data_IF_974437117627
#
_entry.id   IF_974437117627
#
_cell.length_a   1.000
_cell.length_b   1.000
_cell.length_c   1.000
_cell.angle_alpha   90.00
_cell.angle_beta   90.00
_cell.angle_gamma   90.00
#
_symmetry.space_group_name_H-M   'P 1'
#
loop_
_entity.id
_entity.type
_entity.pdbx_description
1 polymer ?
#
# COMPACT_ATOMS: atom_id res chain seq x y z
N UNK A 1 -9.87 -24.79 14.21
CA UNK A 1 -10.91 -23.91 13.62
C UNK A 1 -11.61 -24.70 11.71
N UNK A 2 -10.87 -25.70 11.49
CA UNK A 2 -11.26 -26.65 10.41
C UNK A 2 -12.36 -26.05 9.47
N UNK A 3 -11.79 -24.37 9.12
CA UNK A 3 -12.56 -23.83 7.69
C UNK A 3 -11.87 -23.65 6.47
N UNK A 4 -10.74 -24.46 6.37
CA UNK A 4 -9.93 -24.62 5.53
C UNK A 4 -9.68 -25.61 4.31
N UNK A 5 -10.23 -25.98 3.55
CA UNK A 5 -10.30 -27.12 2.56
C UNK A 5 -9.68 -26.94 1.28
N UNK A 6 -8.97 -27.82 0.19
CA UNK A 6 -8.69 -27.68 -1.14
C UNK A 6 -9.75 -27.08 -1.49
N UNK A 7 -9.30 -25.82 -2.35
CA UNK A 7 -10.01 -25.20 -3.51
C UNK A 7 -11.16 -25.93 -4.43
N UNK A 8 -10.61 -27.34 -4.94
CA UNK A 8 -11.14 -27.95 -5.76
C UNK A 8 -12.50 -28.49 -5.10
N UNK A 9 -12.69 -28.63 -4.04
CA UNK A 9 -13.34 -29.33 -2.92
C UNK A 9 -14.47 -28.38 -2.31
N UNK A 10 -14.10 -27.24 -2.29
CA UNK A 10 -14.72 -26.16 -1.61
C UNK A 10 -16.39 -26.45 -1.80
N UNK A 11 -16.43 -26.25 -3.32
CA UNK A 11 -18.17 -26.08 -3.36
C UNK A 11 -18.79 -27.76 -3.13
N UNK A 12 -18.17 -28.74 -2.92
CA UNK A 12 -18.74 -29.99 -2.22
C UNK A 12 -19.01 -29.74 -0.97
N UNK A 13 -18.33 -29.29 -0.30
CA UNK A 13 -17.94 -29.05 1.57
C UNK A 13 -18.94 -28.43 1.60
N UNK A 14 -18.78 -27.37 1.07
CA UNK A 14 -20.17 -26.31 1.38
C UNK A 14 -21.70 -26.33 1.53
N UNK A 15 -22.19 -27.31 0.09
CA UNK A 15 -23.16 -28.45 0.24
C UNK A 15 -23.68 -28.90 1.20
N UNK A 16 -22.82 -29.34 2.05
CA UNK A 16 -22.79 -30.55 2.90
C UNK A 16 -23.09 -30.06 4.40
N UNK A 17 -22.40 -28.91 4.74
CA UNK A 17 -22.34 -27.88 5.61
C UNK A 17 -23.99 -27.41 6.32
N UNK A 18 -24.07 -27.47 7.25
CA UNK A 18 -25.32 -26.65 7.80
C UNK A 18 -25.16 -25.08 7.97
N UNK A 19 -26.32 -24.04 7.96
CA UNK A 19 -25.49 -22.72 8.24
C UNK A 19 -25.08 -22.45 9.61
N UNK A 20 -25.25 -23.21 10.66
CA UNK A 20 -24.89 -23.15 11.89
C UNK A 20 -23.58 -23.54 12.20
N UNK A 21 -23.04 -24.83 10.98
CA UNK A 21 -21.72 -25.20 11.00
C UNK A 21 -20.50 -24.19 10.32
N UNK A 22 -21.29 -22.65 9.83
CA UNK A 22 -20.81 -21.95 9.41
C UNK A 22 -20.13 -20.74 10.04
N UNK A 23 -18.82 -20.41 9.58
CA UNK A 23 -18.39 -19.48 10.31
C UNK A 23 -18.90 -17.87 9.36
N UNK A 24 -19.22 -16.73 10.24
CA UNK A 24 -19.32 -15.52 9.83
C UNK A 24 -18.00 -15.33 9.72
N UNK A 25 -17.57 -14.36 8.81
CA UNK A 25 -16.19 -13.94 8.79
C UNK A 25 -16.55 -11.94 8.16
N UNK A 26 -16.33 -11.05 8.98
CA UNK A 26 -16.25 -10.24 8.66
C UNK A 26 -14.82 -9.04 8.44
N UNK A 27 -15.02 -8.87 7.14
CA UNK A 27 -13.04 -8.35 7.00
C UNK A 27 -13.63 -6.60 6.64
N UNK A 28 -13.22 -6.35 6.95
CA UNK A 28 -12.73 -4.81 6.73
C UNK A 28 -12.92 -3.68 4.92
N UNK A 29 -13.12 -2.79 4.72
CA UNK A 29 -12.84 -2.70 3.31
C UNK A 29 -11.84 -2.34 2.74
N UNK A 30 -10.67 -2.70 3.89
CA UNK A 30 -9.82 -2.35 3.63
C UNK A 30 -8.55 -3.52 3.36
N UNK A 31 -9.01 -4.83 3.79
CA UNK A 31 -8.56 -5.92 3.76
C UNK A 31 -7.77 -6.35 2.56
N UNK A 32 -5.95 -6.67 3.26
CA UNK A 32 -5.32 -7.03 1.89
C UNK A 32 -5.91 -8.21 1.14
N UNK A 33 -5.49 -8.41 0.09
CA UNK A 33 -5.80 -9.33 -0.56
C UNK A 33 -5.95 -10.85 -0.15
N UNK A 34 -4.42 -11.19 0.64
CA UNK A 34 -4.02 -12.06 1.19
C UNK A 34 -4.97 -12.70 2.10
N UNK A 35 -5.75 -11.76 3.09
CA UNK A 35 -6.90 -12.05 4.09
C UNK A 35 -7.96 -12.49 3.25
N UNK A 36 -8.38 -11.26 2.37
CA UNK A 36 -9.91 -11.47 1.99
C UNK A 36 -9.94 -12.73 0.89
N UNK A 37 -8.96 -12.98 0.29
CA UNK A 37 -8.78 -14.47 -0.91
C UNK A 37 -8.68 -15.29 0.04
N UNK A 38 -8.24 -15.55 1.53
CA UNK A 38 -7.74 -16.49 2.34
C UNK A 38 -9.65 -16.56 3.18
N UNK A 39 -10.13 -15.58 3.26
CA UNK A 39 -11.20 -16.05 4.01
C UNK A 39 -12.37 -16.46 2.74
N UNK A 40 -12.34 -15.56 1.14
CA UNK A 40 -13.13 -16.10 0.27
C UNK A 40 -12.76 -17.55 -0.52
N UNK A 41 -11.61 -17.92 0.07
CA UNK A 41 -11.46 -19.31 -0.93
C UNK A 41 -11.78 -20.27 1.01
N UNK A 42 -11.66 -19.89 1.55
CA UNK A 42 -12.30 -20.90 3.30
C UNK A 42 -14.02 -21.16 2.84
N UNK A 43 -14.27 -22.25 3.96
CA UNK A 43 -15.94 -22.37 4.30
C UNK A 43 -16.61 -21.60 4.75
N UNK A 44 -16.08 -20.10 5.11
CA UNK A 44 -16.74 -19.16 5.74
C UNK A 44 -17.87 -18.51 4.92
N UNK A 45 -18.92 -18.15 5.33
CA UNK A 45 -19.06 -16.95 4.99
C UNK A 45 -18.62 -15.56 5.27
N UNK A 46 -18.06 -14.82 4.46
CA UNK A 46 -17.42 -13.55 4.20
C UNK A 46 -18.54 -12.44 3.94
N UNK A 47 -18.63 -11.44 5.10
CA UNK A 47 -19.28 -10.32 5.19
C UNK A 47 -18.53 -9.27 5.02
N UNK A 48 -18.21 -8.72 4.22
CA UNK A 48 -17.69 -7.26 4.12
C UNK A 48 -18.47 -5.94 4.63
N UNK A 49 -17.46 -5.33 5.52
CA UNK A 49 -18.21 -4.47 6.24
C UNK A 49 -17.83 -3.08 4.94
N UNK A 50 -18.89 -2.64 4.56
CA UNK A 50 -18.73 -1.25 3.31
C UNK A 50 -17.67 0.09 4.22
N UNK A 51 -17.79 0.91 3.39
CA UNK A 51 -17.27 2.40 3.97
C UNK A 51 -17.91 3.12 3.93
N UNK A 52 -18.47 3.73 5.48
CA UNK A 52 -18.24 4.91 5.83
C UNK A 52 -17.27 5.91 5.18
N UNK A 53 -17.37 7.12 4.96
CA UNK A 53 -16.89 8.21 3.61
C UNK A 53 -15.49 8.34 4.74
N UNK A 54 -14.81 7.21 5.00
CA UNK A 54 -13.81 7.52 5.96
C UNK A 54 -12.75 6.53 5.84
N UNK A 55 -11.51 6.06 5.84
CA UNK A 55 -10.73 4.80 6.11
C UNK A 55 -9.92 3.58 4.49
N UNK A 56 -9.21 3.30 4.84
CA UNK A 56 -7.54 2.97 4.93
C UNK A 56 -7.02 2.01 4.07
N UNK A 57 -6.21 2.49 2.54
CA UNK A 57 -4.89 1.56 2.48
C UNK A 57 -3.80 3.14 2.44
N UNK A 58 -4.22 4.25 3.52
CA UNK A 58 -3.74 5.63 4.13
C UNK A 58 -2.88 5.14 5.10
N UNK A 59 -2.65 4.35 5.94
CA UNK A 59 -2.03 3.71 6.96
C UNK A 59 -3.09 4.59 8.21
N UNK A 60 -3.98 4.69 8.09
CA UNK A 60 -5.03 5.03 9.33
C UNK A 60 -5.39 4.16 10.08
N UNK A 61 -5.41 4.51 11.66
CA UNK A 61 -6.13 3.60 12.66
C UNK A 61 -7.19 2.93 13.20
N UNK A 62 -7.39 1.79 13.21
CA UNK A 62 -9.08 1.46 13.45
C UNK A 62 -8.41 1.18 15.11
N UNK A 63 -10.13 1.55 16.02
CA UNK A 63 -9.98 1.27 16.91
C UNK A 63 -10.11 0.42 16.97
N UNK A 64 -8.78 -1.14 17.65
CA UNK A 64 -9.53 -2.63 17.65
C UNK A 64 -9.60 -2.90 18.97
N UNK A 65 -9.22 -2.41 20.25
CA UNK A 65 -9.99 -2.68 21.06
C UNK A 65 -11.54 -2.53 21.39
N UNK A 66 -12.37 -1.28 20.69
CA UNK A 66 -13.72 -0.96 20.88
C UNK A 66 -14.11 -2.16 19.68
N UNK A 67 -13.89 -2.50 18.27
CA UNK A 67 -13.99 -3.88 17.58
C UNK A 67 -13.92 -4.70 18.61
N UNK A 68 -12.88 -4.95 19.16
CA UNK A 68 -12.90 -6.55 20.11
C UNK A 68 -14.06 -6.63 21.09
N UNK A 69 -14.53 -5.44 21.82
CA UNK A 69 -15.31 -5.01 22.67
C UNK A 69 -16.86 -5.22 22.12
N UNK A 70 -17.34 -4.97 20.67
CA UNK A 70 -18.61 -5.00 20.29
C UNK A 70 -18.66 -6.75 19.86
N UNK A 71 -17.80 -6.92 18.81
CA UNK A 71 -17.44 -8.37 18.63
C UNK A 71 -17.79 -9.45 20.12
N UNK A 72 -16.89 -9.40 21.18
CA UNK A 72 -17.43 -10.27 22.38
C UNK A 72 -18.89 -10.08 22.65
N UNK A 73 -18.90 -8.64 22.90
CA UNK A 73 -20.72 -8.30 22.99
C UNK A 73 -21.73 -9.17 22.70
N UNK A 74 -21.69 -9.90 21.23
CA UNK A 74 -22.16 -10.39 19.96
C UNK A 74 -22.17 -12.00 20.07
N UNK A 75 -21.25 -12.37 20.93
CA UNK A 75 -20.19 -13.90 21.18
C UNK A 75 -19.30 -14.32 20.00
N UNK A 76 -18.82 -13.28 19.23
CA UNK A 76 -18.03 -12.95 17.96
C UNK A 76 -16.14 -13.55 18.77
N UNK A 77 -15.40 -13.53 17.31
CA UNK A 77 -13.86 -13.42 18.02
C UNK A 77 -13.50 -12.48 16.88
N UNK A 78 -12.40 -11.49 17.94
CA UNK A 78 -11.69 -10.55 18.05
C UNK A 78 -10.53 -10.74 17.38
N UNK A 79 -10.29 -11.04 15.71
CA UNK A 79 -8.89 -11.62 15.06
C UNK A 79 -8.62 -10.37 14.10
N UNK A 80 -7.47 -10.25 14.41
CA UNK A 80 -6.52 -8.72 14.03
C UNK A 80 -5.28 -9.31 13.01
N UNK A 81 -5.02 -8.59 11.80
CA UNK A 81 -3.85 -8.35 11.15
C UNK A 81 -3.07 -7.81 11.40
N UNK A 82 -2.03 -7.29 12.23
CA UNK A 82 -1.13 -7.10 12.40
C UNK A 82 0.49 -6.91 11.88
N UNK A 83 0.18 -7.36 10.58
CA UNK A 83 1.59 -7.44 9.44
C UNK A 83 2.17 -5.67 9.31
N UNK A 84 0.77 -4.88 9.15
CA UNK A 84 1.13 -3.64 8.72
C UNK A 84 1.37 -2.66 9.83
N UNK A 85 1.11 -2.85 11.05
CA UNK A 85 1.07 -1.56 12.21
C UNK A 85 1.54 -2.56 13.28
N UNK A 86 2.07 -3.89 12.91
CA UNK A 86 3.17 -4.55 14.05
C UNK A 86 3.75 -4.32 14.62
N UNK A 87 5.48 -3.67 13.48
CA UNK A 87 6.58 -2.73 13.30
C UNK A 87 6.37 -1.76 14.34
N UNK A 88 5.03 -1.19 14.11
CA UNK A 88 5.39 0.19 15.47
C UNK A 88 4.59 0.48 16.60
N UNK A 89 3.23 -0.29 16.37
CA UNK A 89 2.48 0.06 17.64
C UNK A 89 2.65 -1.09 18.60
N UNK A 90 2.18 -0.89 20.12
CA UNK A 90 2.15 -2.08 21.20
C UNK A 90 0.91 -2.87 20.58
N UNK A 91 1.37 -4.19 20.90
CA UNK A 91 0.50 -5.29 20.58
C UNK A 91 0.50 -5.48 22.13
N UNK A 92 -0.49 -6.34 22.45
CA UNK A 92 -1.10 -6.87 23.97
C UNK A 92 -2.36 -7.49 23.33
N UNK A 93 -2.27 -9.21 24.06
CA UNK A 93 -3.43 -9.81 23.50
C UNK A 93 -4.56 -9.34 24.64
N UNK A 94 -4.42 -9.31 25.84
CA UNK A 94 -5.28 -9.21 26.67
C UNK A 94 -6.51 -10.55 26.42
N UNK A 95 -5.65 -11.26 26.38
CA UNK A 95 -6.65 -12.32 26.22
C UNK A 95 -8.17 -12.97 26.88
N UNK A 96 -9.21 -13.05 26.81
CA UNK A 96 -10.33 -13.52 27.66
C UNK A 96 -10.47 -12.05 28.47
N UNK A 97 -10.20 -10.91 27.98
CA UNK A 97 -10.66 -9.48 28.33
C UNK A 97 -11.57 -9.04 27.40
N UNK A 98 -12.65 -8.10 28.02
CA UNK A 98 -13.93 -7.62 27.07
C UNK A 98 -13.01 -6.94 26.10
N UNK A 99 -12.20 -6.43 25.69
CA UNK A 99 -11.41 -5.39 24.85
C UNK A 99 -10.31 -6.44 24.29
N UNK A 100 -10.01 -7.85 24.99
CA UNK A 100 -8.74 -8.74 24.45
C UNK A 100 -8.89 -8.77 22.80
N UNK A 101 -7.89 -9.52 22.77
CA UNK A 101 -7.83 -10.31 21.16
C UNK A 101 -7.37 -11.75 21.12
N UNK A 102 -8.62 -12.28 20.13
CA UNK A 102 -8.54 -13.78 20.29
C UNK A 102 -7.27 -14.07 19.12
N UNK A 103 -7.41 -13.63 18.43
CA UNK A 103 -5.84 -14.18 17.06
C UNK A 103 -4.97 -13.07 16.92
N UNK A 104 -3.99 -12.90 16.57
CA UNK A 104 -3.23 -12.27 15.69
C UNK A 104 -1.90 -12.45 14.84
N UNK A 105 -2.47 -11.69 13.78
CA UNK A 105 -0.75 -12.09 12.66
C UNK A 105 -0.10 -11.15 12.66
N UNK A 106 1.27 -11.64 12.33
CA UNK A 106 2.20 -10.69 12.50
C UNK A 106 3.52 -11.40 11.51
N UNK A 107 3.93 -10.29 10.83
CA UNK A 107 4.57 -10.17 9.71
C UNK A 107 5.85 -9.77 10.33
N UNK A 108 6.81 -10.05 10.90
CA UNK A 108 8.12 -9.89 11.62
C UNK A 108 8.89 -9.66 10.33
N UNK A 109 9.00 -9.49 8.98
CA UNK A 109 9.80 -9.09 8.03
C UNK A 109 9.39 -7.74 7.33
N UNK A 110 8.30 -7.57 8.08
CA UNK A 110 8.14 -5.86 8.05
C UNK A 110 8.78 -5.12 9.32
N UNK A 111 9.41 -5.66 10.06
CA UNK A 111 10.20 -5.15 11.54
C UNK A 111 11.51 -4.54 10.95
N UNK A 112 12.30 -3.54 11.16
CA UNK A 112 13.70 -4.19 11.45
C UNK A 112 14.81 -5.42 11.24
N UNK A 113 15.50 -5.40 10.72
CA UNK A 113 15.98 -6.90 10.94
C UNK A 113 15.05 -7.96 10.11
N UNK A 114 14.10 -7.57 10.17
CA UNK A 114 13.15 -8.96 9.90
C UNK A 114 13.42 -9.43 8.85
N UNK A 115 13.29 -8.80 7.65
CA UNK A 115 13.22 -9.69 6.34
C UNK A 115 14.06 -10.77 6.29
N UNK A 116 13.48 -12.37 6.12
CA UNK A 116 13.78 -13.67 6.23
C UNK A 116 13.40 -14.58 7.64
N UNK A 117 12.43 -13.40 8.10
CA UNK A 117 12.01 -14.27 9.51
C UNK A 117 10.45 -14.94 9.04
N UNK A 118 10.36 -16.12 9.37
CA UNK A 118 8.77 -16.58 9.95
C UNK A 118 7.51 -15.34 9.91
N UNK A 119 6.20 -15.86 9.73
CA UNK A 119 5.33 -15.41 9.92
C UNK A 119 4.78 -15.88 11.31
N UNK A 120 4.19 -15.18 12.12
CA UNK A 120 3.78 -15.63 13.83
C UNK A 120 2.11 -15.15 13.85
N UNK A 121 1.57 -16.45 14.09
CA UNK A 121 0.15 -16.68 14.68
C UNK A 121 0.50 -16.30 16.36
N UNK A 122 -0.52 -15.76 16.51
CA UNK A 122 -0.70 -15.83 18.59
C UNK A 122 -2.38 -15.80 18.35
N UNK A 123 -3.02 -17.21 19.33
CA UNK A 123 -4.12 -17.24 19.52
C UNK A 123 -4.42 -17.67 20.74
N UNK A 124 -6.00 -17.28 21.38
CA UNK A 124 -6.27 -18.10 22.17
C UNK A 124 -6.57 -19.62 22.08
N UNK A 125 -5.65 -20.00 23.03
CA UNK A 125 -6.35 -21.21 23.08
C UNK A 125 -7.86 -22.26 23.12
N UNK A 126 -8.94 -20.89 23.40
CA UNK A 126 -9.76 -21.50 22.73
C UNK A 126 -10.71 -21.46 21.84
N UNK A 127 -9.27 -21.16 20.42
CA UNK A 127 -9.68 -21.21 19.13
C UNK A 127 -9.24 -22.32 18.75
N UNK A 128 -8.16 -22.97 19.31
CA UNK A 128 -7.82 -24.26 19.17
C UNK A 128 -8.35 -25.58 19.40
N UNK A 129 -8.86 -25.59 18.45
CA UNK A 129 -10.46 -26.76 18.30
C UNK A 129 -9.76 -28.04 17.89
N UNK A 130 -8.21 -28.56 17.49
CA UNK A 130 -8.23 -29.79 16.56
C UNK A 130 -7.82 -30.62 18.08
N UNK A 131 -8.03 -30.78 19.27
CA UNK A 131 -7.97 -31.49 20.56
C UNK A 131 -6.90 -32.36 19.88
N UNK A 132 -7.46 -34.05 20.06
CA UNK A 132 -6.54 -35.04 19.20
C UNK A 132 -6.70 -35.68 18.01
N UNK A 133 -6.99 -34.75 17.23
CA UNK A 133 -7.14 -34.98 15.83
C UNK A 133 -5.75 -34.05 15.20
N UNK A 134 -5.23 -34.91 14.04
CA UNK A 134 -3.77 -34.21 13.31
C UNK A 134 -4.18 -33.15 13.30
N UNK A 135 -2.80 -31.99 13.39
CA UNK A 135 -2.16 -31.14 12.99
C UNK A 135 -2.83 -30.58 11.90
N UNK A 136 -2.71 -29.04 11.85
CA UNK A 136 -3.20 -28.43 10.23
C UNK A 136 -1.94 -28.44 8.98
N UNK A 137 -0.59 -29.36 9.35
CA UNK A 137 0.22 -29.38 8.60
C UNK A 137 1.42 -31.27 9.26
N UNK A 138 0.96 -31.91 8.74
CA UNK A 138 1.38 -33.06 9.12
C UNK A 138 3.01 -33.09 8.92
N UNK A 139 3.74 -33.60 10.09
CA UNK A 139 5.53 -34.03 9.75
C UNK A 139 6.05 -34.59 10.37
N UNK A 140 7.61 -34.93 10.42
CA UNK A 140 7.96 -35.48 11.23
C UNK A 140 8.20 -34.26 12.48
N UNK A 141 8.24 -34.81 13.31
CA UNK A 141 8.49 -33.99 14.98
C UNK A 141 7.14 -33.56 15.31
N UNK A 142 5.62 -33.77 14.58
CA UNK A 142 4.74 -33.29 15.24
C UNK A 142 3.90 -35.02 15.78
N UNK A 143 4.95 -35.72 16.34
CA UNK A 143 4.09 -37.03 16.94
C UNK A 143 5.21 -37.19 17.73
N UNK A 144 4.20 -38.34 19.21
CA UNK A 144 4.91 -39.14 19.89
C UNK A 144 5.03 -40.22 19.29
N UNK A 145 4.42 -40.86 18.47
CA UNK A 145 4.18 -42.15 17.97
C UNK A 145 3.10 -42.56 16.52
N UNK A 146 3.78 -43.10 16.08
CA UNK A 146 2.89 -43.42 14.80
C UNK A 146 3.19 -45.24 14.63
N UNK A 147 1.98 -45.92 14.26
CA UNK A 147 2.02 -47.08 13.30
C UNK A 147 1.58 -47.17 12.27
N UNK A 148 1.74 -48.09 11.35
CA UNK A 148 1.78 -48.82 10.83
C UNK A 148 0.67 -49.36 9.58
N UNK A 149 -0.64 -49.74 11.19
CA UNK A 149 -2.09 -50.56 10.68
C UNK A 149 -2.98 -49.43 11.10
N UNK A 150 -2.95 -48.47 12.36
CA UNK A 150 -4.15 -47.50 11.76
C UNK A 150 -3.57 -45.78 12.16
N UNK A 151 -4.14 -45.43 11.38
CA UNK A 151 -4.12 -43.55 11.77
C UNK A 151 -4.67 -43.66 13.03
N UNK A 152 -5.91 -44.69 13.79
CA UNK A 152 -6.03 -43.84 15.19
C UNK A 152 -5.18 -44.20 16.15
N UNK A 153 -4.00 -44.89 16.13
CA UNK A 153 -3.22 -45.16 16.74
C UNK A 153 -2.50 -43.92 17.30
N UNK A 154 -2.32 -43.24 16.12
CA UNK A 154 -1.20 -41.96 15.72
C UNK A 154 -1.59 -41.06 17.49
N UNK A 155 -0.63 -41.06 18.13
CA UNK A 155 -0.39 -40.18 18.96
C UNK A 155 0.69 -39.07 18.77
N UNK A 156 -0.17 -37.69 18.57
CA UNK A 156 0.30 -36.65 18.30
C UNK A 156 0.44 -35.94 19.26
N UNK A 157 1.54 -34.74 18.95
CA UNK A 157 2.44 -34.20 20.69
C UNK A 157 0.73 -33.42 20.79
N UNK A 158 1.35 -33.72 22.08
CA UNK A 158 0.19 -32.37 22.97
C UNK A 158 0.73 -30.99 23.37
N UNK A 159 1.83 -30.54 23.22
CA UNK A 159 2.32 -28.93 22.70
C UNK A 159 1.18 -28.56 21.39
N UNK A 160 0.81 -27.70 21.69
CA UNK A 160 0.43 -27.37 20.63
C UNK A 160 1.21 -26.04 18.87
N UNK A 161 2.56 -26.21 20.26
CA UNK A 161 3.34 -25.31 19.12
C UNK A 161 4.27 -26.15 18.43
N UNK A 162 4.92 -27.24 19.03
CA UNK A 162 5.42 -28.15 18.47
C UNK A 162 4.68 -28.89 17.69
N UNK A 163 3.10 -29.18 17.61
CA UNK A 163 2.44 -30.37 17.34
C UNK A 163 2.27 -29.43 15.57
N UNK A 164 2.11 -28.15 15.78
CA UNK A 164 1.92 -27.12 14.60
C UNK A 164 3.07 -27.00 13.50
N UNK A 165 4.48 -27.28 14.11
CA UNK A 165 5.65 -26.92 13.32
C UNK A 165 6.41 -28.27 12.84
N UNK A 166 5.51 -28.70 11.79
CA UNK A 166 6.04 -30.07 11.45
C UNK A 166 7.38 -30.40 10.30
N UNK A 167 8.39 -30.84 10.78
CA UNK A 167 9.45 -31.16 9.69
C UNK A 167 10.23 -30.04 10.94
N UNK A 168 11.85 -29.91 9.66
CA UNK A 168 12.77 -29.14 10.76
C UNK A 168 12.22 -27.89 10.96
N UNK A 169 12.57 -27.02 12.46
CA UNK A 169 11.80 -25.73 13.12
C UNK A 169 12.78 -25.02 12.28
N UNK A 170 12.51 -23.99 12.15
CA UNK A 170 12.69 -22.97 11.25
C UNK A 170 13.69 -21.96 12.36
N UNK A 171 14.80 -21.97 12.60
CA UNK A 171 15.53 -21.99 14.29
C UNK A 171 15.88 -20.75 13.65
N UNK A 172 16.90 -20.47 12.21
CA UNK A 172 17.16 -18.93 12.47
C UNK A 172 16.39 -18.00 12.07
N UNK A 173 15.07 -18.51 11.24
CA UNK A 173 14.28 -17.58 10.77
C UNK A 173 13.71 -17.02 12.50
N UNK A 174 13.62 -18.05 13.09
CA UNK A 174 12.52 -17.50 14.37
C UNK A 174 13.53 -16.75 15.77
N UNK A 175 14.70 -17.17 15.28
CA UNK A 175 15.87 -16.21 15.98
C UNK A 175 15.86 -15.08 15.92
N UNK A 176 15.95 -14.61 13.92
CA UNK A 176 15.58 -13.20 13.68
C UNK A 176 14.54 -12.81 13.92
N UNK A 177 13.33 -13.17 13.79
CA UNK A 177 11.74 -12.79 14.65
C UNK A 177 12.31 -12.09 15.85
N UNK A 178 12.56 -13.01 16.87
CA UNK A 178 12.70 -12.47 18.16
C UNK A 178 13.44 -11.30 18.26
N UNK A 179 14.75 -11.22 17.79
CA UNK A 179 15.91 -9.91 17.55
C UNK A 179 15.09 -8.52 17.00
N UNK A 180 14.40 -8.88 16.12
CA UNK A 180 13.28 -8.01 15.95
C UNK A 180 12.43 -6.83 16.63
N UNK A 181 11.62 -7.87 17.63
CA UNK A 181 10.62 -7.39 18.68
C UNK A 181 11.74 -6.62 19.47
N UNK A 182 13.52 -7.06 20.34
CA UNK A 182 14.28 -6.89 20.72
C UNK A 182 14.55 -5.27 20.17
N UNK A 183 14.99 -5.27 19.06
CA UNK A 183 15.42 -3.51 18.50
C UNK A 183 14.02 -2.82 18.64
N UNK A 184 12.55 -3.31 18.09
CA UNK A 184 11.55 -2.34 18.37
C UNK A 184 11.56 -2.24 20.04
N UNK A 185 11.55 -3.01 21.03
CA UNK A 185 11.65 -2.49 22.84
C UNK A 185 12.57 -1.31 22.85
N UNK A 186 13.96 -1.89 22.57
CA UNK A 186 14.95 -0.86 22.53
C UNK A 186 14.73 0.49 22.50
N UNK A 187 14.44 0.43 20.99
CA UNK A 187 13.81 1.91 20.83
C UNK A 187 12.58 2.55 21.43
N UNK A 188 12.03 1.92 21.84
CA UNK A 188 10.65 1.74 22.34
C UNK A 188 9.14 2.20 21.47
N UNK A 189 8.30 2.38 21.66
CA UNK A 189 6.97 2.51 21.16
C UNK A 189 6.90 4.32 20.91
N UNK A 190 7.08 4.75 22.18
CA UNK A 190 6.75 6.16 22.52
C UNK A 190 7.61 7.04 21.61
N UNK A 191 9.19 6.72 21.41
CA UNK A 191 10.07 7.28 20.17
C UNK A 191 9.87 6.75 18.90
N UNK A 192 9.13 6.03 18.56
CA UNK A 192 8.41 5.25 17.12
C UNK A 192 7.28 6.28 16.65
N UNK A 193 6.40 6.53 18.16
CA UNK A 193 4.74 6.89 17.71
C UNK A 193 5.77 8.43 17.83
N UNK A 194 6.11 9.38 18.09
CA UNK A 194 6.42 10.40 18.27
C UNK A 194 7.04 10.84 16.99
N UNK A 195 8.13 9.79 16.67
CA UNK A 195 8.84 10.43 15.25
C UNK A 195 7.72 10.10 13.85
N UNK A 196 6.85 9.40 13.75
CA UNK A 196 5.80 8.70 12.87
C UNK A 196 4.65 10.03 12.71
N UNK A 197 4.48 9.91 13.98
CA UNK A 197 3.22 11.58 14.17
C UNK A 197 4.03 13.10 13.74
N UNK A 198 5.71 13.07 13.84
CA UNK A 198 6.15 14.46 13.21
C UNK A 198 6.04 14.13 11.67
N UNK A 199 6.60 12.76 10.83
CA UNK A 199 6.40 13.00 9.81
C UNK A 199 5.35 13.17 9.15
N UNK A 200 4.53 12.41 9.57
CA UNK A 200 3.03 12.25 8.84
C UNK A 200 2.37 13.40 9.08
N UNK A 201 2.92 14.77 10.27
CA UNK A 201 1.53 15.64 9.84
C UNK A 201 2.38 16.60 9.33
N UNK A 202 3.93 16.74 9.00
CA UNK A 202 4.75 17.70 8.34
C UNK A 202 4.74 17.64 6.72
N UNK A 203 4.51 16.19 6.62
CA UNK A 203 3.95 15.57 5.20
C UNK A 203 3.34 16.34 4.37
N UNK A 204 1.62 16.09 5.51
CA UNK A 204 0.39 16.41 4.84
C UNK A 204 0.40 17.80 4.86
N UNK A 205 0.97 18.74 6.33
CA UNK A 205 0.83 20.15 5.81
C UNK A 205 1.49 20.84 4.62
N UNK A 206 2.66 20.03 4.08
CA UNK A 206 3.64 20.62 2.91
C UNK A 206 2.73 20.01 1.86
N UNK A 207 2.15 18.88 1.44
CA UNK A 207 1.50 18.48 0.78
C UNK A 207 0.37 18.95 0.31
N UNK A 208 -0.47 19.32 1.45
CA UNK A 208 -2.18 19.57 0.90
C UNK A 208 -2.47 20.82 0.23
N UNK A 209 -1.97 21.61 0.78
CA UNK A 209 -1.42 22.69 -0.68
C UNK A 209 -1.51 22.79 -1.91
N UNK A 210 -0.92 21.85 -1.96
CA UNK A 210 -0.53 21.71 -3.51
C UNK A 210 -1.37 21.28 -4.29
N UNK A 211 -1.89 22.32 -5.17
CA UNK A 211 -3.29 21.78 -6.26
C UNK A 211 -2.68 20.62 -7.37
N UNK A 212 -2.02 20.61 -7.80
CA UNK A 212 -1.45 19.22 -8.14
C UNK A 212 -1.29 17.59 -7.28
N UNK A 213 -1.66 17.94 -6.22
CA UNK A 213 -1.15 16.48 -5.41
C UNK A 213 -2.75 15.99 -5.19
N UNK A 214 -3.15 14.69 -4.94
CA UNK A 214 -4.26 14.64 -4.35
C UNK A 214 -3.79 13.31 -2.77
N UNK A 215 -3.79 13.65 -2.14
CA UNK A 215 -3.30 12.60 -0.79
C UNK A 215 -4.65 11.71 -0.77
N UNK A 216 -4.53 10.96 -0.73
CA UNK A 216 -5.66 9.57 -0.76
C UNK A 216 -5.97 8.86 0.17
N UNK A 217 -7.07 8.89 0.80
CA UNK A 217 -7.65 8.64 1.86
C UNK A 217 -7.98 10.29 3.05
N UNK A 218 -8.24 9.54 4.43
CA UNK A 218 -8.65 10.38 5.54
C UNK A 218 -7.12 11.13 5.46
N UNK A 219 -7.31 12.56 5.54
CA UNK A 219 -6.29 13.49 6.38
C UNK A 219 -6.72 13.72 7.44
N UNK A 220 -7.44 13.76 8.35
CA UNK A 220 -7.21 13.97 9.69
C UNK A 220 -7.08 13.17 10.67
N UNK A 221 -7.68 11.61 9.95
CA UNK A 221 -7.61 10.82 11.34
C UNK A 221 -5.84 10.17 11.51
N UNK A 222 -5.78 9.88 12.73
CA UNK A 222 -4.20 9.27 12.86
C UNK A 222 -4.02 8.10 12.11
N UNK A 223 -2.73 8.57 11.53
CA UNK A 223 -2.19 7.33 10.72
C UNK A 223 -0.45 7.52 10.78
N UNK A 224 -0.38 5.62 10.24
CA UNK A 224 0.99 5.36 10.35
C UNK A 224 1.60 6.81 9.22
N UNK A 225 3.23 6.82 8.91
CA UNK A 225 3.47 7.47 8.08
C UNK A 225 4.03 7.22 6.82
N UNK A 226 2.50 6.61 5.89
CA UNK A 226 2.58 6.47 4.59
C UNK A 226 1.53 7.22 3.95
N UNK A 227 2.46 7.36 3.07
CA UNK A 227 1.48 8.36 1.73
C UNK A 227 1.01 7.57 1.03
N UNK A 228 -0.24 7.87 0.21
CA UNK A 228 -0.63 7.31 -0.60
C UNK A 228 -1.23 8.58 -1.43
N UNK A 229 -0.94 8.65 -2.67
CA UNK A 229 -1.17 10.15 -3.52
C UNK A 229 -1.30 9.77 -4.75
N UNK A 230 -1.85 10.97 -5.73
CA UNK A 230 -1.67 10.96 -7.10
C UNK A 230 -0.85 12.47 -7.10
N UNK A 231 -0.92 11.94 -8.80
CA UNK A 231 0.31 13.47 -8.70
C UNK A 231 -0.89 13.72 -10.50
N UNK A 232 -1.24 15.04 -10.68
CA UNK A 232 -2.24 15.45 -11.52
C UNK A 232 -1.84 16.40 -12.70
N UNK A 233 -1.65 15.63 -13.67
CA UNK A 233 -0.74 16.37 -15.32
C UNK A 233 -2.42 17.77 -15.50
N UNK A 234 -1.38 18.89 -15.54
CA UNK A 234 -2.17 20.17 -16.16
C UNK A 234 -1.92 20.48 -17.46
N UNK A 235 -3.75 21.14 -17.54
CA UNK A 235 -3.34 22.06 -19.61
C UNK A 235 -4.29 23.30 -18.85
N UNK A 236 -3.86 24.08 -20.58
CA UNK A 236 -3.88 25.36 -20.95
C UNK A 236 -5.39 25.23 -21.31
N UNK A 237 -6.46 25.76 -20.32
CA UNK A 237 -7.91 25.61 -20.96
C UNK A 237 -7.89 27.06 -21.40
N UNK A 238 -9.00 27.46 -22.53
CA UNK A 238 -8.82 29.31 -22.88
C UNK A 238 -10.19 29.23 -22.30
N UNK A 239 -10.94 28.60 -21.66
CA UNK A 239 -11.90 29.08 -21.04
C UNK A 239 -11.83 29.46 -19.30
N UNK A 240 -10.97 29.87 -19.31
CA UNK A 240 -10.39 30.79 -17.88
C UNK A 240 -10.70 32.77 -18.83
N UNK A 241 -11.63 32.70 -18.39
CA UNK A 241 -12.31 34.13 -18.88
C UNK A 241 -11.44 35.53 -19.08
N UNK A 242 -11.44 36.39 -20.13
CA UNK A 242 -10.82 37.37 -20.55
C UNK A 242 -11.10 38.19 -19.05
N UNK A 243 -10.05 38.09 -17.96
CA UNK A 243 -9.97 39.54 -17.55
C UNK A 243 -9.03 40.12 -17.87
N UNK A 244 -9.96 41.09 -18.57
CA UNK A 244 -9.40 42.56 -18.94
C UNK A 244 -8.45 43.49 -18.58
N UNK A 245 -7.08 43.31 -19.52
CA UNK A 245 -5.77 44.53 -18.81
C UNK A 245 -7.14 45.71 -18.73
N UNK A 246 -7.00 46.31 -17.45
CA UNK A 246 -7.41 47.47 -16.47
C UNK A 246 -5.93 47.68 -16.06
N UNK A 247 -5.94 49.06 -16.68
CA UNK A 247 -4.46 49.88 -16.78
C UNK A 247 -3.65 50.24 -14.88
N UNK A 248 -2.51 50.44 -14.70
CA UNK A 248 -1.95 51.06 -13.55
C UNK A 248 -2.46 50.84 -12.16
N UNK A 249 -1.10 49.86 -11.28
CA UNK A 249 -0.35 50.98 -10.52
C UNK A 249 -0.11 49.94 -9.63
N UNK A 250 1.43 50.52 -9.56
CA UNK A 250 2.75 49.34 -9.40
C UNK A 250 2.48 49.02 -7.73
N UNK A 251 2.16 47.97 -7.31
CA UNK A 251 2.26 46.91 -5.87
C UNK A 251 2.93 45.50 -6.54
N UNK A 252 4.34 45.69 -6.30
CA UNK A 252 5.54 44.46 -6.09
C UNK A 252 5.23 43.92 -4.62
N UNK A 253 4.85 43.34 -4.75
CA UNK A 253 5.40 41.80 -4.04
C UNK A 253 4.35 40.75 -4.35
N UNK A 254 4.66 39.54 -4.19
CA UNK A 254 4.29 38.45 -3.85
C UNK A 254 3.52 37.43 -4.93
N UNK A 255 2.84 38.43 -6.34
CA UNK A 255 2.11 37.74 -7.04
C UNK A 255 3.19 37.38 -8.29
N UNK A 256 4.37 37.15 -8.35
CA UNK A 256 5.03 37.18 -9.30
C UNK A 256 5.87 35.59 -9.15
N UNK A 257 5.88 35.05 -8.18
CA UNK A 257 5.96 33.69 -7.82
C UNK A 257 4.73 32.84 -8.15
N UNK A 258 3.49 33.48 -8.03
CA UNK A 258 2.28 32.70 -8.77
C UNK A 258 2.23 32.47 -10.06
N UNK A 259 2.74 33.61 -10.78
CA UNK A 259 2.54 33.69 -12.39
C UNK A 259 3.22 32.68 -12.60
N UNK A 260 4.94 32.94 -11.73
CA UNK A 260 5.86 31.65 -12.87
C UNK A 260 6.02 30.86 -12.28
N UNK A 261 4.90 29.63 -11.48
CA UNK A 261 4.54 28.57 -10.87
C UNK A 261 3.20 28.31 -12.26
N UNK A 262 2.87 29.37 -12.53
CA UNK A 262 1.78 28.76 -13.66
C UNK A 262 2.02 28.98 -14.88
N UNK A 263 3.23 29.58 -15.11
CA UNK A 263 3.88 29.30 -16.66
C UNK A 263 4.84 27.88 -16.48
N UNK A 264 4.70 27.00 -15.38
CA UNK A 264 5.59 25.57 -15.02
C UNK A 264 4.38 24.77 -15.36
N UNK A 265 3.24 25.09 -14.62
CA UNK A 265 1.96 24.38 -14.60
C UNK A 265 0.76 25.22 -15.21
N UNK A 266 0.08 23.98 -15.91
CA UNK A 266 -1.33 25.03 -16.71
C UNK A 266 -2.72 25.04 -15.47
N UNK A 267 -3.25 25.99 -16.04
CA UNK A 267 -4.40 26.48 -15.14
C UNK A 267 -5.47 25.29 -14.49
N UNK A 268 -5.47 24.30 -15.27
CA UNK A 268 -6.44 23.78 -15.01
C UNK A 268 -5.58 22.18 -14.64
N UNK A 269 -6.14 21.19 -14.10
CA UNK A 269 -6.25 19.74 -13.91
C UNK A 269 -6.66 18.86 -14.94
N UNK A 270 -6.06 17.86 -15.55
CA UNK A 270 -6.15 16.89 -16.49
C UNK A 270 -6.58 15.81 -15.56
N UNK A 271 -6.15 14.44 -16.21
CA UNK A 271 -6.11 13.23 -15.75
C UNK A 271 -4.73 13.06 -15.04
N UNK A 272 -4.80 11.91 -13.99
CA UNK A 272 -3.69 11.79 -13.13
C UNK A 272 -2.52 11.04 -13.59
N UNK A 273 -0.99 11.42 -13.32
CA UNK A 273 -0.25 10.54 -14.07
C UNK A 273 -0.20 9.07 -13.17
N UNK A 274 0.16 8.06 -14.21
CA UNK A 274 -0.01 7.00 -13.89
C UNK A 274 1.09 6.50 -12.57
N UNK A 275 0.33 5.94 -11.38
CA UNK A 275 1.22 5.08 -10.51
C UNK A 275 2.34 5.10 -10.75
N UNK A 276 2.83 3.66 -10.87
CA UNK A 276 3.97 3.43 -11.62
C UNK A 276 5.11 4.60 -12.39
N UNK A 277 4.39 4.78 -13.29
CA UNK A 277 5.19 6.31 -13.92
C UNK A 277 6.15 7.14 -12.99
N UNK A 278 5.28 7.58 -11.94
CA UNK A 278 5.38 8.67 -10.53
C UNK A 278 6.36 8.16 -9.91
N UNK A 279 6.45 6.44 -10.04
CA UNK A 279 7.02 5.56 -8.72
C UNK A 279 8.54 5.63 -9.88
N UNK A 280 8.74 5.57 -10.82
CA UNK A 280 9.54 5.51 -11.79
C UNK A 280 10.33 6.60 -11.74
N UNK A 281 10.10 7.83 -11.91
CA UNK A 281 10.59 8.94 -11.66
C UNK A 281 11.33 9.60 -10.90
N UNK A 282 10.68 9.09 -9.40
CA UNK A 282 10.92 8.97 -8.39
C UNK A 282 12.60 8.32 -7.80
N UNK A 283 12.59 6.93 -8.46
CA UNK A 283 13.47 6.37 -8.57
C UNK A 283 14.38 6.92 -9.87
N UNK A 284 14.34 7.45 -10.54
CA UNK A 284 15.36 7.17 -11.88
C UNK A 284 15.82 8.60 -11.75
N UNK A 285 14.95 9.87 -11.30
CA UNK A 285 15.50 11.20 -11.19
C UNK A 285 16.21 11.59 -9.63
N UNK A 286 15.71 10.69 -8.37
CA UNK A 286 16.49 10.82 -7.17
C UNK A 286 16.85 9.65 -6.63
N UNK A 287 16.80 8.74 -7.11
CA UNK A 287 17.27 7.10 -5.83
C UNK A 287 16.20 6.81 -5.31
N UNK A 288 14.81 7.68 -5.00
CA UNK A 288 13.72 7.10 -3.79
C UNK A 288 13.21 6.21 -4.51
N UNK A 289 13.33 5.14 -3.93
CA UNK A 289 11.89 3.68 -3.71
C UNK A 289 10.84 3.98 -3.73
N UNK A 290 9.81 4.31 -4.88
CA UNK A 290 8.63 4.17 -4.12
C UNK A 290 7.46 2.62 -4.99
N UNK A 291 6.84 2.86 -4.57
CA UNK A 291 5.30 1.71 -5.19
C UNK A 291 4.62 2.32 -6.24
N UNK A 292 4.06 1.95 -6.75
CA UNK A 292 3.11 2.33 -7.92
C UNK A 292 2.13 0.85 -8.08
N UNK A 293 0.78 1.28 -7.71
CA UNK A 293 -0.08 0.18 -8.06
C UNK A 293 -1.17 0.39 -7.36
N UNK A 294 -2.07 -0.51 -6.67
CA UNK A 294 -3.01 -0.92 -5.84
C UNK A 294 -2.68 -1.45 -4.68
N UNK A 295 -1.52 -1.12 -4.49
CA UNK A 295 -1.12 -1.97 -2.84
C UNK A 295 -1.57 -3.15 -2.58
N UNK A 296 -2.33 -3.84 -3.41
CA UNK A 296 -2.84 -5.11 -2.86
C UNK A 296 -3.86 -5.05 -2.26
N UNK A 297 -5.12 -4.08 -2.27
CA UNK A 297 -5.78 -4.08 -1.59
C UNK A 297 -6.91 -2.96 -3.15
N UNK A 298 -7.01 -4.00 -3.92
CA UNK A 298 -8.44 -3.60 -5.29
C UNK A 298 -9.41 -2.94 -4.76
N UNK A 299 -10.21 -3.94 -4.01
CA UNK A 299 -11.95 -3.35 -3.59
C UNK A 299 -11.62 -2.04 -3.05
N UNK A 300 -10.45 -1.66 -2.43
CA UNK A 300 -10.70 -0.16 -1.47
C UNK A 300 -9.53 0.88 -2.51
N UNK A 301 -8.91 0.31 -3.47
CA UNK A 301 -8.26 1.29 -4.64
C UNK A 301 -9.68 1.93 -5.80
N UNK A 302 -10.44 0.48 -5.92
CA UNK A 302 -11.54 0.62 -6.46
C UNK A 302 -12.70 2.39 -5.82
N UNK A 303 -12.54 1.81 -4.58
CA UNK A 303 -13.59 2.94 -3.61
C UNK A 303 -12.80 4.32 -3.68
N UNK A 304 -11.48 4.33 -3.98
CA UNK A 304 -10.59 5.65 -3.46
C UNK A 304 -10.73 6.42 -4.82
N UNK A 305 -10.84 5.56 -6.00
CA UNK A 305 -10.58 6.07 -6.94
C UNK A 305 -12.23 6.37 -7.75
N UNK A 306 -12.71 6.07 -7.17
CA UNK A 306 -14.44 5.84 -7.59
C UNK A 306 -14.62 5.53 -9.17
N UNK A 307 -14.36 4.12 -9.16
CA UNK A 307 -14.00 2.98 -9.69
C UNK A 307 -15.34 2.33 -9.89
N UNK A 308 -16.75 2.76 -10.27
CA UNK A 308 -17.88 1.61 -10.61
C UNK A 308 -17.61 0.35 -10.79
N UNK A 309 -18.79 -0.57 -11.04
CA UNK A 309 -18.90 -1.47 -11.32
C UNK A 309 -18.50 -1.93 -12.75
N UNK A 310 -19.19 -1.00 -13.27
CA UNK A 310 -19.12 -1.17 -15.34
C UNK A 310 -17.44 -1.12 -15.56
N UNK A 311 -17.30 0.11 -14.90
CA UNK A 311 -15.16 0.42 -15.45
C UNK A 311 -14.84 -1.02 -14.74
N UNK A 312 -15.19 -1.70 -13.44
CA UNK A 312 -14.16 -2.84 -12.91
C UNK A 312 -14.59 -4.00 -14.07
N UNK A 313 -15.73 -3.89 -14.77
CA UNK A 313 -15.69 -5.23 -15.77
C UNK A 313 -15.03 -4.86 -16.76
N UNK A 314 -14.91 -3.64 -17.17
CA UNK A 314 -14.14 -3.37 -18.89
C UNK A 314 -12.64 -2.97 -18.16
N UNK A 315 -11.86 -2.91 -16.95
CA UNK A 315 -10.87 -3.40 -16.70
C UNK A 315 -10.23 -4.38 -16.85
N UNK A 316 -11.57 -5.65 -16.65
CA UNK A 316 -11.19 -6.84 -16.27
C UNK A 316 -11.39 -7.80 -17.91
N UNK A 317 -11.85 -6.90 -18.68
CA UNK A 317 -12.09 -7.24 -20.03
C UNK A 317 -10.41 -6.82 -20.69
N UNK A 318 -10.25 -5.80 -20.39
CA UNK A 318 -9.25 -5.73 -21.23
C UNK A 318 -7.61 -6.34 -21.05
N UNK A 319 -8.03 -6.57 -19.68
CA UNK A 319 -6.73 -7.62 -18.97
C UNK A 319 -6.79 -8.76 -19.24
N UNK A 320 -8.32 -9.53 -19.56
CA UNK A 320 -7.90 -10.58 -20.26
C UNK A 320 -7.95 -10.57 -21.44
N UNK A 321 -7.81 -9.60 -22.68
CA UNK A 321 -7.00 -9.56 -23.48
C UNK A 321 -5.52 -9.10 -23.62
N UNK A 322 -5.28 -9.05 -22.60
CA UNK A 322 -3.73 -8.91 -22.27
C UNK A 322 -3.09 -7.62 -21.94
N UNK A 323 -4.00 -6.48 -21.52
CA UNK A 323 -4.08 -5.07 -21.34
C UNK A 323 -3.57 -4.93 -19.95
N UNK A 324 -2.79 -5.53 -18.89
CA UNK A 324 -2.53 -5.69 -17.83
C UNK A 324 -2.20 -4.12 -17.29
N UNK A 325 -1.97 -3.43 -18.11
CA UNK A 325 -1.68 -1.53 -17.86
C UNK A 325 -2.82 -0.42 -17.56
N UNK A 326 -3.51 -1.07 -17.95
CA UNK A 326 -5.31 -0.37 -17.35
C UNK A 326 -5.19 -0.20 -16.43
N UNK A 327 -5.00 -1.47 -15.38
CA UNK A 327 -5.31 -1.02 -13.83
C UNK A 327 -5.36 0.13 -13.04
N UNK A 328 -5.91 0.66 -12.28
CA UNK A 328 -5.97 2.47 -11.44
C UNK A 328 -5.06 1.98 -10.91
N UNK A 329 -4.32 2.77 -10.40
CA UNK A 329 -3.61 3.01 -9.14
C UNK A 329 -3.01 4.04 -8.73
N UNK A 330 -1.98 4.47 -7.46
CA UNK A 330 -1.31 5.75 -7.32
C UNK A 330 0.14 5.07 -6.76
N UNK A 331 0.77 6.38 -6.40
CA UNK A 331 1.97 6.15 -5.65
C UNK A 331 2.17 6.09 -4.35
N UNK A 332 2.93 5.55 -3.79
CA UNK A 332 3.45 5.04 -2.03
C UNK A 332 4.40 5.58 -1.93
N UNK A 333 4.49 6.01 -1.24
CA UNK A 333 5.73 6.31 0.16
C UNK A 333 5.40 6.29 1.38
N UNK A 334 6.56 5.93 2.31
CA UNK A 334 6.54 5.63 3.60
C UNK A 334 7.54 6.15 4.35
N UNK A 335 7.68 6.90 5.25
CA UNK A 335 8.73 7.55 6.11
C UNK A 335 8.61 6.61 7.28
N UNK A 336 9.86 5.71 7.34
CA UNK A 336 10.06 5.01 8.57
C UNK A 336 10.32 5.42 9.06
N UNK A 337 10.24 5.71 11.15
CA UNK A 337 11.06 6.47 12.29
C UNK A 337 12.27 6.17 12.85
N UNK A 338 13.63 5.26 11.43
CA UNK A 338 14.54 5.45 11.54
C UNK A 338 15.24 5.96 10.49
N UNK A 339 14.60 6.80 9.70
CA UNK A 339 15.21 7.43 8.76
C UNK A 339 15.32 8.74 8.62
N UNK A 340 16.87 9.82 7.93
CA UNK A 340 16.97 10.63 8.52
C UNK A 340 16.47 12.18 8.18
N UNK A 341 16.06 13.24 9.10
CA UNK A 341 15.67 14.17 8.64
C UNK A 341 15.96 15.10 6.94
N UNK A 342 17.00 14.63 6.64
CA UNK A 342 17.10 15.45 5.68
C UNK A 342 16.49 14.52 4.46
N UNK A 343 16.95 13.08 4.68
CA UNK A 343 15.97 11.98 3.54
C UNK A 343 14.24 12.13 3.12
N UNK A 344 13.82 12.61 4.68
CA UNK A 344 12.73 13.15 4.46
C UNK A 344 11.98 14.15 3.80
N UNK A 345 13.14 15.62 3.91
CA UNK A 345 12.96 16.58 2.84
C UNK A 345 13.12 16.23 1.70
N UNK A 346 14.04 15.46 1.44
CA UNK A 346 14.60 15.63 0.02
C UNK A 346 12.87 14.42 -0.79
N UNK A 347 12.67 13.72 0.05
CA UNK A 347 11.72 12.94 -0.79
C UNK A 347 10.67 13.95 -1.14
N UNK A 348 10.13 14.84 0.11
CA UNK A 348 9.00 15.71 -0.09
C UNK A 348 8.95 16.83 -1.26
N UNK A 349 10.75 16.71 -1.29
CA UNK A 349 11.26 17.84 -2.30
C UNK A 349 10.72 17.61 -3.75
N UNK A 350 11.37 15.75 -3.96
CA UNK A 350 11.12 15.18 -5.28
C UNK A 350 9.41 15.19 -5.53
N UNK A 351 8.46 14.73 -4.41
CA UNK A 351 7.23 14.86 -4.88
C UNK A 351 6.68 16.04 -5.48
N UNK A 352 7.46 17.06 -5.05
CA UNK A 352 6.58 18.76 -4.85
C UNK A 352 7.29 18.85 -6.16
N UNK A 353 8.63 18.31 -7.04
CA UNK A 353 9.32 18.50 -8.29
C UNK A 353 8.40 17.99 -9.29
N UNK A 354 7.78 16.68 -8.95
CA UNK A 354 7.23 15.78 -9.83
C UNK A 354 5.54 16.14 -9.98
N UNK A 355 5.47 17.27 -9.32
CA UNK A 355 4.00 17.56 -8.97
C UNK A 355 4.03 18.85 -10.33
N UNK A 356 5.37 19.40 -10.21
CA UNK A 356 5.56 20.62 -11.46
C UNK A 356 6.24 20.54 -12.51
N UNK A 357 7.09 19.14 -12.83
CA UNK A 357 7.66 19.22 -13.83
C UNK A 357 7.36 17.34 -14.24
N UNK A 358 6.61 16.96 -13.50
CA UNK A 358 6.61 15.47 -14.08
C UNK A 358 5.94 14.87 -15.07
N UNK A 359 4.94 15.95 -15.73
CA UNK A 359 4.25 15.38 -16.94
C UNK A 359 5.30 15.89 -18.07
N UNK A 360 6.63 16.42 -18.32
CA UNK A 360 7.36 16.38 -19.27
C UNK A 360 8.17 15.59 -19.40
N UNK A 361 8.21 14.70 -18.55
CA UNK A 361 9.17 13.15 -19.09
C UNK A 361 8.32 12.12 -19.56
N UNK A 362 7.43 12.49 -19.17
CA UNK A 362 6.31 11.78 -20.64
C UNK A 362 7.37 10.61 -21.65
N UNK A 363 7.36 11.95 -22.54
CA UNK A 363 8.72 11.73 -23.87
C UNK A 363 9.26 10.55 -23.51
N UNK A 364 10.22 10.66 -22.35
CA UNK A 364 11.59 9.95 -22.65
C UNK A 364 11.24 8.39 -22.16
N UNK A 365 9.82 8.06 -21.71
CA UNK A 365 9.28 6.58 -21.01
C UNK A 365 8.95 6.09 -22.38
N UNK A 366 8.56 4.78 -22.03
CA UNK A 366 8.12 3.88 -22.86
C UNK A 366 7.38 3.06 -21.93
N UNK A 367 6.11 2.71 -22.04
CA UNK A 367 4.53 2.34 -21.11
C UNK A 367 3.95 1.24 -21.88
N UNK A 368 4.72 -0.08 -21.57
CA UNK A 368 4.14 -1.37 -21.95
C UNK A 368 2.44 -1.40 -21.79
N UNK A 369 1.95 -1.59 -22.29
CA UNK A 369 0.30 -2.11 -22.11
C UNK A 369 0.08 -3.42 -21.18
N UNK A 370 0.94 -4.39 -21.43
CA UNK A 370 0.78 -5.44 -21.13
C UNK A 370 1.08 -5.87 -19.81
N UNK A 371 2.05 -5.28 -19.03
CA UNK A 371 2.60 -4.95 -17.56
C UNK A 371 1.82 -3.75 -17.12
N UNK A 372 2.00 -2.82 -17.24
CA UNK A 372 1.99 -1.31 -16.85
C UNK A 372 3.08 -0.88 -16.58
N UNK A 373 4.58 -1.64 -16.82
CA UNK A 373 5.52 -0.96 -16.55
C UNK A 373 6.03 0.12 -17.20
N UNK A 374 6.51 1.20 -16.97
CA UNK A 374 7.53 1.84 -17.50
C UNK A 374 8.63 2.10 -17.36
N UNK A 375 9.44 2.06 -18.60
CA UNK A 375 10.55 2.49 -18.85
C UNK A 375 11.18 3.23 -19.61
N UNK A 376 12.82 3.81 -19.04
CA UNK A 376 13.41 4.92 -19.89
C UNK A 376 13.87 4.85 -21.28
N UNK A 377 13.60 5.45 -22.02
CA UNK A 377 14.33 5.00 -23.29
C UNK A 377 15.80 5.97 -23.59
N UNK A 378 16.53 4.77 -23.76
CA UNK A 378 18.01 4.80 -23.65
C UNK A 378 18.57 5.81 -25.08
N UNK A 379 17.50 5.67 -26.00
CA UNK A 379 17.89 6.63 -27.04
C UNK A 379 17.72 8.21 -26.91
N UNK A 380 16.64 8.73 -26.13
CA UNK A 380 16.37 9.82 -26.13
C UNK A 380 17.40 10.97 -24.90
N UNK A 381 18.21 10.64 -24.33
CA UNK A 381 19.20 11.40 -23.50
C UNK A 381 20.66 11.71 -24.42
N UNK A 382 20.58 11.02 -25.78
CA UNK A 382 21.67 11.10 -26.62
C UNK A 382 22.06 12.35 -26.95
N UNK A 383 20.88 13.47 -27.24
CA UNK A 383 20.79 15.08 -27.49
C UNK A 383 20.47 15.91 -26.40
N UNK A 384 20.90 15.40 -24.95
CA UNK A 384 20.51 16.45 -24.01
C UNK A 384 21.99 16.56 -23.58
N UNK A 385 22.66 17.87 -23.91
CA UNK A 385 23.86 18.03 -23.38
C UNK A 385 23.65 18.92 -21.86
N UNK A 386 23.97 17.92 -20.87
CA UNK A 386 23.92 18.39 -19.67
C UNK A 386 25.27 18.61 -19.02
N UNK A 387 25.47 20.21 -19.07
CA UNK A 387 26.72 20.86 -18.43
C UNK A 387 27.10 19.96 -17.06
N UNK A 388 28.22 20.00 -16.66
CA UNK A 388 28.85 19.61 -15.29
C UNK A 388 28.79 20.95 -14.66
N UNK A 389 27.54 20.34 -13.51
CA UNK A 389 28.22 21.65 -12.55
C UNK A 389 29.14 21.28 -11.53
N UNK A 390 30.39 22.13 -11.66
CA UNK A 390 31.14 22.35 -10.05
C UNK A 390 30.55 23.04 -9.14
N UNK A 391 30.47 22.41 -8.10
CA UNK A 391 30.79 23.39 -6.56
C UNK A 391 30.00 22.56 -5.30
N UNK A 392 29.94 23.06 -4.60
CA UNK A 392 29.53 21.96 -2.98
C UNK A 392 28.10 22.00 -2.96
N UNK A 393 27.53 21.32 -3.24
CA UNK A 393 26.42 20.81 -3.52
C UNK A 393 25.98 19.89 -2.32
N UNK A 394 24.74 19.83 -1.74
CA UNK A 394 24.06 19.27 -0.90
C UNK A 394 23.83 17.85 -1.19
N UNK A 395 24.31 16.53 -0.77
CA UNK A 395 24.36 14.90 -1.23
C UNK A 395 23.33 15.44 -2.04
N UNK A 396 21.92 15.81 -1.96
CA UNK A 396 20.38 15.65 -2.97
C UNK A 396 20.21 16.88 -3.58
N UNK A 397 20.88 17.81 -3.24
CA UNK A 397 21.01 19.07 -4.61
C UNK A 397 20.87 18.65 -5.52
N UNK A 398 22.03 18.17 -5.96
CA UNK A 398 22.77 17.70 -7.26
C UNK A 398 21.69 17.46 -8.23
N UNK A 399 20.84 15.88 -7.60
CA UNK A 399 19.67 15.24 -8.50
C UNK A 399 18.22 16.63 -8.77
N UNK A 400 18.43 17.54 -7.73
CA UNK A 400 17.12 18.36 -8.04
C UNK A 400 17.83 19.13 -9.12
N UNK A 401 18.96 19.43 -9.22
CA UNK A 401 19.51 21.01 -10.26
C UNK A 401 19.04 19.72 -11.58
N UNK A 402 19.58 18.73 -11.74
CA UNK A 402 19.68 18.01 -12.97
C UNK A 402 18.41 17.66 -13.11
N UNK A 403 16.97 16.96 -12.68
CA UNK A 403 16.30 16.78 -12.47
C UNK A 403 15.55 18.03 -13.68
N UNK A 404 15.78 19.14 -13.17
CA UNK A 404 15.19 20.34 -13.49
C UNK A 404 15.79 21.06 -14.91
N UNK A 405 16.83 20.54 -14.74
CA UNK A 405 18.12 20.89 -16.22
C UNK A 405 17.33 20.47 -17.03
N UNK A 406 17.24 19.01 -17.21
CA UNK A 406 16.39 18.18 -18.02
C UNK A 406 14.75 18.37 -18.34
N UNK A 407 14.29 18.71 -17.32
CA UNK A 407 12.92 19.33 -17.08
C UNK A 407 12.42 20.17 -18.32
N UNK A 408 13.75 21.73 -18.09
CA UNK A 408 13.56 23.00 -18.85
C UNK A 408 14.09 22.59 -20.62
N UNK A 409 13.98 21.26 -20.93
CA UNK A 409 14.90 20.80 -22.32
C UNK A 409 13.44 19.93 -22.49
N UNK A 410 12.08 19.91 -21.55
CA UNK A 410 11.51 18.64 -22.42
C UNK A 410 10.17 19.71 -23.04
N UNK A 411 8.94 19.54 -23.22
CA UNK A 411 8.02 20.13 -23.60
C UNK A 411 7.00 20.24 -22.72
N UNK A 412 6.61 21.25 -22.13
CA UNK A 412 5.80 22.05 -20.71
C UNK A 412 4.60 20.81 -20.91
N UNK A 413 3.73 21.14 -22.01
CA UNK A 413 2.24 20.18 -22.52
C UNK A 413 2.82 18.81 -23.32
N UNK A 414 3.65 18.08 -23.13
CA UNK A 414 3.34 16.81 -24.26
C UNK A 414 2.22 16.28 -24.66
N UNK A 415 1.93 15.54 -25.94
CA UNK A 415 0.62 15.45 -26.60
C UNK A 415 0.38 14.11 -25.53
N UNK A 416 -0.87 13.87 -25.64
CA UNK A 416 -1.26 12.44 -25.38
C UNK A 416 -0.93 11.44 -26.41
N UNK A 417 -0.41 9.73 -25.51
CA UNK A 417 -0.03 8.71 -26.33
C UNK A 417 -0.94 8.83 -27.31
N UNK A 418 -0.63 7.87 -28.08
CA UNK A 418 -1.83 6.75 -29.04
C UNK A 418 -1.93 5.21 -28.08
N UNK A 419 -3.27 5.91 -28.03
CA UNK A 419 -4.12 4.26 -27.25
C UNK A 419 -3.89 3.32 -27.95
N UNK A 420 -4.08 2.09 -27.87
CA UNK A 420 -4.45 0.89 -28.30
C UNK A 420 -6.09 0.88 -28.93
N UNK A 421 -6.43 0.67 -30.05
CA UNK A 421 -7.67 0.73 -30.94
C UNK A 421 -8.88 -0.20 -29.86
N UNK A 422 -8.07 -0.99 -29.53
CA UNK A 422 -9.13 -2.28 -28.43
C UNK A 422 -9.09 -1.44 -27.06
N UNK A 423 -8.81 -0.86 -26.75
CA UNK A 423 -8.49 0.27 -25.63
C UNK A 423 -9.82 1.45 -25.73
N UNK A 424 -10.63 1.44 -24.66
CA UNK A 424 -11.74 2.82 -24.74
C UNK A 424 -10.70 3.56 -24.00
N UNK A 425 -10.44 4.95 -24.52
CA UNK A 425 -10.27 6.24 -23.95
C UNK A 425 -10.66 6.46 -22.66
N UNK A 426 -11.99 6.25 -22.36
CA UNK A 426 -12.38 6.73 -21.31
C UNK A 426 -12.48 5.61 -20.18
N UNK A 427 -11.71 4.67 -20.31
CA UNK A 427 -11.17 3.48 -19.70
C UNK A 427 -9.91 3.74 -18.78
N UNK A 428 -9.33 5.49 -19.45
CA UNK A 428 -7.89 5.15 -18.31
C UNK A 428 -8.43 6.26 -17.57
N UNK A 429 -8.11 5.69 -16.50
CA UNK A 429 -8.07 6.79 -15.16
C UNK A 429 -7.16 7.37 -15.05
N UNK A 430 -5.57 7.79 -16.19
CA UNK A 430 -4.62 8.37 -16.27
C UNK A 430 -4.18 9.00 -17.03
N UNK A 431 -3.31 9.48 -17.15
CA UNK A 431 -2.62 10.46 -18.33
C UNK A 431 -1.60 9.29 -19.14
N UNK A 432 -0.75 9.51 -19.99
CA UNK A 432 -0.02 8.60 -21.07
C UNK A 432 0.56 9.48 -22.17
#
# INVERSE_FOLDING_TARGET
MGIAVASTLRDRVIKCLGNEERWVVFVGPYEHHSNLLSWRQSLAEVVEIGLDDKCNVTGIYSDTRRISQLLHEHGGFACFDFAASGPYVKINMRSGEVDGYDAIFLSPHKFIGGPGSPGILLMSRALYQLGSSAPSTCGGGTVSYVNGFSEKDTLYLTDIEERESGGTPQIIQTTRASLTFWIKEYISHQVINEQEDTYIEKALNRLLPNKNIWVLGNTTAKRQAILSFLIYSTTNSSSAGMIRECDGTDSKDDNDGILNMWRETGNSRDKPLHGPFIAALLNDLFGIQARGGCACAGPYGHSLLHVDESSTLAFRSAIEKGYGGVKPGWTRVSFPYYMANEEFEFILTAIEFLAIYGQRFLPLYHFNWKTGSWTFKKGGFKDLVVEKTSDNISKFGSYLIRAKQIANLLPKFPSQRKIPRDIDPYLLFFRI
#
